data_IF_625663750443
#
_entry.id   IF_625663750443
#
_cell.length_a   1.000
_cell.length_b   1.000
_cell.length_c   1.000
_cell.angle_alpha   90.00
_cell.angle_beta   90.00
_cell.angle_gamma   90.00
#
_symmetry.space_group_name_H-M   'P 1'
#
loop_
_entity.id
_entity.type
_entity.pdbx_description
1 polymer ?
#
# COMPACT_ATOMS: atom_id res chain seq x y z
N UNK A 1 9.50 -45.10 -26.93
CA UNK A 1 10.46 -44.26 -25.90
C UNK A 1 9.62 -42.88 -25.98
N UNK A 2 8.75 -42.38 -25.05
CA UNK A 2 7.74 -41.52 -24.33
C UNK A 2 9.08 -40.77 -23.26
N UNK A 3 9.79 -39.26 -23.60
CA UNK A 3 10.50 -38.56 -22.32
C UNK A 3 9.09 -37.52 -22.45
N UNK A 4 8.10 -37.91 -20.81
CA UNK A 4 7.76 -36.93 -20.09
C UNK A 4 8.62 -36.19 -19.22
N UNK A 5 8.62 -35.00 -19.95
CA UNK A 5 9.08 -33.76 -18.93
C UNK A 5 8.22 -33.23 -18.37
N UNK A 6 7.89 -33.37 -17.14
CA UNK A 6 7.07 -32.94 -15.93
C UNK A 6 7.79 -31.73 -15.49
N UNK A 7 7.63 -30.37 -16.08
CA UNK A 7 8.01 -28.93 -15.67
C UNK A 7 7.50 -28.64 -14.34
N UNK A 8 8.00 -29.07 -13.19
CA UNK A 8 7.44 -28.34 -12.12
C UNK A 8 7.80 -27.06 -11.77
N UNK A 9 6.16 -26.42 -12.09
CA UNK A 9 6.11 -24.81 -11.92
C UNK A 9 6.10 -24.76 -10.55
N UNK A 10 7.70 -23.75 -9.83
CA UNK A 10 7.50 -23.53 -8.19
C UNK A 10 7.03 -21.98 -7.91
N UNK A 11 5.97 -22.16 -7.22
CA UNK A 11 5.45 -21.04 -6.79
C UNK A 11 6.47 -20.58 -5.90
N UNK A 12 7.39 -19.59 -6.78
CA UNK A 12 8.28 -18.34 -6.30
C UNK A 12 7.57 -17.54 -5.57
N UNK A 13 7.42 -17.97 -3.57
CA UNK A 13 6.98 -16.35 -2.76
C UNK A 13 7.69 -15.33 -2.99
N UNK A 14 7.94 -14.39 -3.64
CA UNK A 14 8.32 -13.27 -3.69
C UNK A 14 8.03 -12.36 -2.25
N UNK A 15 9.33 -12.63 -1.46
CA UNK A 15 9.42 -11.30 -0.11
C UNK A 15 9.98 -10.97 -0.82
N UNK A 16 9.33 -9.62 -0.78
CA UNK A 16 9.56 -8.42 -0.77
C UNK A 16 10.37 -7.56 0.05
N UNK A 17 11.80 -7.40 -0.50
CA UNK A 17 12.74 -6.96 0.81
C UNK A 17 13.02 -5.57 0.61
N UNK A 18 12.83 -5.39 2.48
CA UNK A 18 13.08 -3.91 2.83
C UNK A 18 13.90 -3.08 2.28
N UNK A 19 13.52 -1.42 1.82
CA UNK A 19 14.74 -0.62 1.24
C UNK A 19 15.85 -0.65 2.37
N UNK A 20 17.00 -0.18 1.67
CA UNK A 20 18.37 0.14 2.51
C UNK A 20 17.79 0.87 3.47
N UNK A 21 18.76 1.07 4.45
CA UNK A 21 18.29 2.08 5.82
C UNK A 21 18.46 3.49 5.94
N UNK A 22 19.07 3.98 4.87
CA UNK A 22 19.35 5.27 4.81
C UNK A 22 17.58 5.88 3.94
N UNK A 23 17.25 4.64 3.28
CA UNK A 23 15.67 4.95 2.62
C UNK A 23 14.65 5.08 3.66
N UNK A 24 14.31 4.05 4.43
CA UNK A 24 14.22 4.05 6.15
C UNK A 24 13.56 5.31 6.49
N UNK A 25 14.89 6.02 6.56
CA UNK A 25 14.81 6.60 7.74
C UNK A 25 14.55 8.02 6.56
N UNK A 26 14.86 8.13 5.80
CA UNK A 26 14.19 9.14 4.78
C UNK A 26 12.54 9.32 4.83
N UNK A 27 12.12 8.26 4.66
CA UNK A 27 10.90 7.60 4.48
C UNK A 27 10.14 8.29 5.87
N UNK A 28 10.73 7.67 7.05
CA UNK A 28 10.55 7.95 8.21
C UNK A 28 10.76 9.89 8.55
N UNK A 29 11.36 10.53 8.18
CA UNK A 29 11.37 12.13 8.06
C UNK A 29 10.78 12.62 6.91
N UNK A 30 10.35 12.10 6.41
CA UNK A 30 8.97 12.85 5.32
C UNK A 30 7.39 12.67 5.65
N UNK A 31 7.51 11.08 6.14
CA UNK A 31 6.20 10.37 6.77
C UNK A 31 5.99 11.51 8.10
N UNK A 32 7.16 12.14 8.78
CA UNK A 32 6.54 12.80 9.81
C UNK A 32 5.31 14.24 9.83
N UNK A 33 5.69 14.60 8.52
CA UNK A 33 4.74 15.71 8.21
C UNK A 33 3.52 15.10 7.85
N UNK A 34 3.36 13.67 6.98
CA UNK A 34 2.16 13.64 5.86
C UNK A 34 0.77 12.72 6.71
N UNK A 35 2.20 11.72 7.49
CA UNK A 35 1.35 10.46 8.18
C UNK A 35 1.07 11.10 9.70
N UNK A 36 0.03 11.89 10.12
CA UNK A 36 -0.11 12.39 11.20
C UNK A 36 -0.52 11.79 12.61
N UNK A 37 0.29 10.17 12.35
CA UNK A 37 0.16 9.53 13.28
C UNK A 37 1.71 9.06 13.75
N UNK A 38 1.92 8.30 15.06
CA UNK A 38 2.95 7.75 15.34
C UNK A 38 3.27 6.35 14.56
N UNK A 39 4.19 6.59 13.32
CA UNK A 39 4.50 5.10 12.45
C UNK A 39 4.77 3.92 13.66
N UNK A 40 5.65 3.99 14.48
CA UNK A 40 6.46 2.79 15.30
C UNK A 40 5.54 2.58 15.96
N UNK A 41 3.84 3.01 16.71
CA UNK A 41 2.72 2.45 16.97
C UNK A 41 1.79 2.01 16.24
N UNK A 42 1.76 1.95 14.83
CA UNK A 42 1.13 1.38 13.66
C UNK A 42 1.60 1.04 12.80
N UNK A 43 0.39 -0.18 11.83
CA UNK A 43 1.00 -1.38 10.76
C UNK A 43 0.29 -0.56 9.66
N UNK A 44 1.06 -0.70 8.51
CA UNK A 44 0.54 -0.74 7.29
C UNK A 44 0.63 -1.99 6.45
N UNK A 45 -0.96 -2.32 6.36
CA UNK A 45 -0.72 -3.99 5.57
C UNK A 45 -1.33 -3.67 4.01
N UNK A 46 -1.17 -4.18 3.10
CA UNK A 46 -1.28 -4.04 1.59
C UNK A 46 -1.66 -5.54 1.08
N UNK A 47 -2.76 -5.83 1.12
CA UNK A 47 -3.37 -6.95 0.22
C UNK A 47 -3.38 -6.77 -1.23
N UNK A 48 -2.84 -7.68 -1.95
CA UNK A 48 -3.26 -7.90 -3.32
C UNK A 48 -4.57 -8.53 -3.76
N UNK A 49 -5.16 -8.04 -4.73
CA UNK A 49 -6.61 -8.85 -4.51
C UNK A 49 -6.55 -8.80 -6.17
N UNK A 50 -7.05 -10.15 -6.90
CA UNK A 50 -7.05 -10.48 -8.06
C UNK A 50 -8.11 -9.35 -8.92
N UNK A 51 -8.70 -8.36 -8.79
CA UNK A 51 -9.32 -7.39 -8.83
C UNK A 51 -8.69 -5.87 -8.36
N UNK A 52 -8.16 -5.82 -7.65
CA UNK A 52 -7.41 -4.89 -7.21
C UNK A 52 -6.62 -4.93 -5.54
N UNK A 53 -7.14 -4.20 -4.78
CA UNK A 53 -6.28 -4.78 -3.48
C UNK A 53 -6.60 -3.50 -2.72
N UNK A 54 -6.17 -3.93 -0.95
CA UNK A 54 -6.76 -3.73 0.07
C UNK A 54 -5.26 -3.02 1.04
N UNK A 55 -5.51 -1.39 1.19
CA UNK A 55 -4.50 -1.08 2.14
C UNK A 55 -5.58 -0.68 3.71
N UNK A 56 -4.67 -1.03 4.33
CA UNK A 56 -5.27 -0.62 5.81
C UNK A 56 -3.95 -0.01 6.57
N UNK A 57 -4.34 1.22 7.83
CA UNK A 57 -3.68 1.69 8.87
C UNK A 57 -4.38 0.75 9.90
N UNK A 58 -3.57 0.58 10.98
CA UNK A 58 -3.92 0.08 12.20
C UNK A 58 -3.16 0.63 13.35
N UNK A 59 -3.73 0.99 14.27
CA UNK A 59 -2.65 1.04 15.89
C UNK A 59 -2.63 -0.19 16.29
N UNK A 60 -1.39 -0.35 16.63
CA UNK A 60 -0.61 -2.05 17.22
C UNK A 60 -1.40 -1.80 18.75
N UNK A 61 -1.61 -1.21 19.50
CA UNK A 61 -1.82 -1.07 20.88
C UNK A 61 -3.07 -0.32 20.90
N UNK A 62 -4.21 0.07 19.87
CA UNK A 62 -5.51 0.33 20.18
C UNK A 62 -6.00 1.85 20.78
N UNK A 63 -4.55 2.98 20.48
CA UNK A 63 -4.92 3.85 20.93
C UNK A 63 -5.92 5.07 20.42
N UNK A 64 -7.06 5.18 21.28
CA UNK A 64 -7.65 5.89 20.43
C UNK A 64 -7.71 7.22 19.54
N UNK A 65 -6.62 7.98 20.04
CA UNK A 65 -5.62 8.95 19.06
C UNK A 65 -5.15 8.42 18.31
N UNK A 66 -4.62 7.68 18.17
CA UNK A 66 -3.61 7.51 16.81
C UNK A 66 -5.05 6.67 16.07
N UNK A 67 -6.10 5.77 16.50
CA UNK A 67 -7.21 5.43 15.71
C UNK A 67 -7.73 6.70 14.72
N UNK A 68 -8.39 7.95 15.53
CA UNK A 68 -8.48 8.84 14.56
C UNK A 68 -7.86 9.22 13.81
N UNK A 69 -6.51 9.77 14.16
CA UNK A 69 -5.49 10.11 12.98
C UNK A 69 -5.62 9.43 11.76
N UNK A 70 -5.29 8.15 11.90
CA UNK A 70 -5.30 6.88 11.24
C UNK A 70 -6.38 7.30 10.21
N UNK A 71 -7.66 7.35 10.92
CA UNK A 71 -8.75 7.50 10.63
C UNK A 71 -9.36 8.61 9.02
N UNK A 72 -8.82 9.56 9.74
CA UNK A 72 -8.98 11.08 8.88
C UNK A 72 -8.09 11.08 8.14
N UNK A 73 -6.38 10.58 8.34
CA UNK A 73 -5.47 10.42 6.88
C UNK A 73 -6.26 9.66 5.99
N UNK A 74 -6.51 8.38 6.55
CA UNK A 74 -6.77 7.55 5.03
C UNK A 74 -8.45 7.71 4.32
N UNK A 75 -9.43 8.94 4.39
CA UNK A 75 -10.43 9.15 4.33
C UNK A 75 -9.93 10.45 3.50
N UNK A 76 -8.78 10.87 3.83
CA UNK A 76 -8.64 12.27 3.14
C UNK A 76 -7.73 11.50 2.09
N UNK A 77 -7.13 10.78 1.83
CA UNK A 77 -6.28 9.99 0.77
C UNK A 77 -7.38 9.23 -0.08
N UNK A 78 -7.98 8.59 0.50
CA UNK A 78 -9.33 7.89 -0.47
C UNK A 78 -10.00 8.92 -1.04
N UNK A 79 -10.87 10.12 -0.92
CA UNK A 79 -10.88 11.62 -1.35
C UNK A 79 -9.81 11.90 -2.33
N UNK A 80 -8.97 11.85 -2.03
CA UNK A 80 -7.59 12.88 -2.83
C UNK A 80 -7.65 11.66 -4.34
N UNK A 81 -7.10 10.22 -3.97
CA UNK A 81 -7.03 9.58 -5.07
C UNK A 81 -8.13 8.76 -5.77
N UNK A 82 -9.25 9.59 -5.66
CA UNK A 82 -11.08 9.18 -6.04
C UNK A 82 -10.53 10.20 -7.23
N UNK A 83 -9.75 11.98 -7.27
CA UNK A 83 -9.42 12.48 -8.41
C UNK A 83 -8.05 12.81 -9.04
N UNK A 84 -7.20 11.25 -8.53
CA UNK A 84 -6.09 11.12 -9.51
C UNK A 84 -4.89 11.94 -8.60
N UNK A 85 -5.31 12.68 -7.52
CA UNK A 85 -3.98 13.18 -6.49
C UNK A 85 -3.24 12.31 -5.61
N UNK A 86 -2.24 11.99 -5.72
CA UNK A 86 -1.34 11.12 -5.08
C UNK A 86 -0.28 11.87 -4.36
N UNK A 87 -0.44 13.47 -4.20
CA UNK A 87 1.09 14.03 -3.69
C UNK A 87 1.42 13.54 -2.78
N UNK A 88 0.46 12.85 -2.03
CA UNK A 88 1.38 12.67 -0.18
C UNK A 88 2.01 11.47 -0.27
N UNK A 89 2.17 10.31 -1.16
CA UNK A 89 2.72 9.13 -1.74
C UNK A 89 3.74 9.48 -2.69
N UNK A 90 3.87 11.28 -3.30
CA UNK A 90 4.85 11.43 -3.84
C UNK A 90 5.58 12.23 -2.99
N UNK A 91 5.44 12.84 -2.23
CA UNK A 91 5.94 13.89 -1.07
C UNK A 91 7.03 12.60 -0.10
N UNK A 92 6.39 11.24 0.53
CA UNK A 92 7.01 10.74 1.02
C UNK A 92 8.12 9.76 0.35
N UNK A 93 7.43 9.52 -1.25
CA UNK A 93 8.21 8.26 -1.44
C UNK A 93 9.13 8.75 -2.88
N UNK A 94 8.66 9.85 -2.93
CA UNK A 94 9.01 10.44 -4.05
C UNK A 94 8.43 10.29 -5.84
N UNK A 95 8.76 11.07 -7.13
CA UNK A 95 8.15 10.67 -8.05
C UNK A 95 7.99 9.74 -8.85
N UNK A 96 9.23 8.91 -8.49
CA UNK A 96 9.39 7.61 -9.15
C UNK A 96 9.12 6.43 -8.59
N UNK A 97 8.13 6.17 -7.42
CA UNK A 97 7.73 5.28 -6.62
C UNK A 97 6.99 4.34 -7.74
N UNK A 98 7.54 2.81 -7.91
CA UNK A 98 7.13 1.89 -9.01
C UNK A 98 5.60 1.85 -8.63
N UNK A 99 4.72 2.13 -10.06
CA UNK A 99 3.48 1.92 -9.60
C UNK A 99 2.57 3.36 -9.73
N UNK A 100 3.21 4.40 -9.23
CA UNK A 100 2.34 5.46 -8.91
C UNK A 100 2.01 6.11 -9.80
N UNK A 101 2.88 6.24 -11.16
CA UNK A 101 2.47 7.31 -11.99
C UNK A 101 1.72 6.78 -13.21
N UNK A 102 1.31 4.98 -12.67
CA UNK A 102 0.75 4.40 -13.62
C UNK A 102 -1.08 4.85 -12.92
N UNK A 103 -1.31 5.00 -11.38
CA UNK A 103 -2.18 5.07 -10.87
C UNK A 103 -2.50 6.33 -11.06
N UNK A 104 -2.09 7.49 -10.62
CA UNK A 104 -2.26 9.07 -10.99
C UNK A 104 -2.75 9.08 -12.40
N UNK A 105 -2.15 7.96 -13.55
CA UNK A 105 -2.70 8.54 -14.92
C UNK A 105 -3.85 7.56 -15.19
N UNK A 106 -3.57 6.61 -14.39
CA UNK A 106 -5.19 5.44 -14.90
C UNK A 106 -6.24 5.72 -13.68
N UNK A 107 -6.70 6.70 -12.77
CA UNK A 107 -7.71 6.56 -11.35
C UNK A 107 -9.08 6.85 -11.50
N UNK A 108 -9.34 6.88 -12.85
CA UNK A 108 -10.83 7.23 -13.36
C UNK A 108 -11.30 5.76 -13.49
N UNK A 109 -10.41 4.61 -13.85
CA UNK A 109 -10.48 3.08 -14.02
C UNK A 109 -10.51 2.32 -12.53
N UNK A 110 -10.11 3.02 -11.32
CA UNK A 110 -10.06 1.98 -10.21
C UNK A 110 -11.59 2.85 -8.93
N UNK A 111 -12.18 2.29 -8.79
CA UNK A 111 -13.64 2.47 -7.56
C UNK A 111 -12.41 2.42 -6.29
N UNK A 112 -12.88 3.01 -5.28
CA UNK A 112 -12.12 3.47 -3.96
C UNK A 112 -12.96 3.69 -3.01
N UNK A 113 -12.99 2.58 -2.34
CA UNK A 113 -14.12 2.65 -0.91
C UNK A 113 -13.34 2.40 0.54
N UNK A 114 -13.91 3.52 1.25
CA UNK A 114 -12.84 3.91 2.52
C UNK A 114 -13.83 3.33 3.38
N UNK A 115 -12.95 2.72 4.40
CA UNK A 115 -14.43 1.77 5.82
C UNK A 115 -13.31 2.24 6.90
N UNK A 116 -14.11 2.44 7.98
CA UNK A 116 -13.06 2.32 9.40
C UNK A 116 -13.35 0.84 9.86
N UNK A 117 -12.10 0.64 10.62
CA UNK A 117 -12.46 -0.65 11.34
C UNK A 117 -11.94 -0.64 13.05
N UNK A 118 -12.41 -1.88 13.38
CA UNK A 118 -11.40 -1.73 14.95
C UNK A 118 -10.55 -0.63 15.24
N UNK A 119 -9.38 -0.85 15.28
CA UNK A 119 -8.33 -0.05 15.47
C UNK A 119 -7.88 0.35 14.34
N UNK A 120 -8.26 0.96 13.68
CA UNK A 120 -8.29 1.88 12.22
C UNK A 120 -8.87 2.28 11.15
N UNK A 121 -8.46 2.08 9.89
CA UNK A 121 -9.73 2.44 8.95
C UNK A 121 -8.72 1.50 7.63
N UNK A 122 -9.48 1.23 6.32
CA UNK A 122 -8.95 0.70 5.36
C UNK A 122 -9.40 1.45 3.67
N UNK A 123 -8.97 1.11 2.74
CA UNK A 123 -9.26 1.65 1.69
C UNK A 123 -8.69 0.31 0.43
N UNK A 124 -10.05 -0.11 0.30
CA UNK A 124 -10.49 -0.62 -0.83
C UNK A 124 -10.41 0.12 -2.40
N UNK A 125 -9.55 -0.62 -3.04
CA UNK A 125 -9.09 -0.28 -4.76
C UNK A 125 -9.73 -1.55 -5.28
N UNK A 126 -10.59 -1.41 -6.30
CA UNK A 126 -11.42 -2.17 -6.80
C UNK A 126 -11.20 -1.57 -8.57
N UNK A 127 -11.21 -2.67 -9.41
CA UNK A 127 -10.71 -2.29 -11.28
C UNK A 127 -11.20 -4.13 -11.74
N UNK A 128 -11.72 -3.25 -13.05
CA UNK A 128 -11.54 -4.77 -14.39
C UNK A 128 -10.72 -4.52 -15.23
N UNK A 129 -9.51 -3.19 -15.08
CA UNK A 129 -8.85 -3.15 -16.04
C UNK A 129 -7.21 -3.61 -15.29
N UNK A 130 -7.14 -4.86 -16.09
CA UNK A 130 -5.71 -5.18 -15.60
C UNK A 130 -4.28 -4.55 -15.65
N UNK A 131 -4.05 -3.69 -16.76
CA UNK A 131 -2.75 -2.48 -16.27
C UNK A 131 -3.33 -1.87 -15.52
N UNK A 132 -4.57 -1.38 -14.75
CA UNK A 132 -4.59 -0.96 -13.13
C UNK A 132 -4.54 -1.83 -11.91
N UNK A 133 -4.51 -3.52 -11.87
CA UNK A 133 -4.70 -4.29 -11.41
C UNK A 133 -3.07 -4.41 -10.85
N UNK A 134 -2.02 -4.39 -11.96
CA UNK A 134 -0.52 -4.87 -12.32
C UNK A 134 -0.02 -3.29 -11.87
N UNK A 135 -0.59 -2.10 -11.61
CA UNK A 135 -0.13 -0.65 -11.04
C UNK A 135 -0.40 -0.87 -9.52
N UNK A 136 -1.35 -1.03 -9.08
CA UNK A 136 -1.83 -1.02 -7.89
C UNK A 136 -0.45 -2.84 -6.94
N UNK A 137 -0.78 -3.46 -7.54
CA UNK A 137 -0.11 -4.29 -7.07
C UNK A 137 1.94 -3.84 -7.23
N UNK A 138 2.03 -3.35 -8.10
CA UNK A 138 3.61 -2.87 -8.16
C UNK A 138 3.48 -1.76 -6.88
N UNK A 139 2.56 -0.97 -6.94
CA UNK A 139 2.70 0.01 -5.85
C UNK A 139 2.72 -0.59 -4.35
N UNK A 140 2.14 -1.35 -4.33
CA UNK A 140 1.79 -2.09 -2.21
C UNK A 140 3.44 -2.74 -2.28
N UNK A 141 4.08 -3.01 -3.96
CA UNK A 141 5.00 -3.79 -3.81
C UNK A 141 6.14 -2.56 -2.92
N UNK A 142 6.12 -1.68 -3.55
CA UNK A 142 6.90 -0.77 -3.19
C UNK A 142 6.58 0.24 -1.87
N UNK A 143 5.34 0.42 -1.59
CA UNK A 143 5.11 0.51 -0.14
C UNK A 143 5.77 -0.19 0.67
N UNK A 144 5.58 -1.69 0.75
CA UNK A 144 5.76 -2.47 1.60
C UNK A 144 7.40 -2.39 1.84
N UNK A 145 8.44 -2.05 0.61
CA UNK A 145 9.78 -2.29 0.71
C UNK A 145 9.77 -0.93 1.95
N UNK A 146 9.03 0.39 1.16
CA UNK A 146 9.80 1.28 1.99
C UNK A 146 9.08 1.72 3.33
N UNK A 147 8.78 1.40 3.87
CA UNK A 147 7.96 1.11 4.80
C UNK A 147 8.64 0.20 5.95
N UNK A 148 9.16 -0.87 5.12
CA UNK A 148 9.59 -1.56 5.60
C UNK A 148 9.02 -2.12 6.93
N UNK A 149 9.76 -2.01 8.40
CA UNK A 149 9.14 -2.95 9.61
C UNK A 149 7.75 -2.07 9.94
N UNK A 150 7.73 -1.10 9.38
CA UNK A 150 6.07 -0.71 9.93
C UNK A 150 5.16 -1.29 8.52
N UNK A 151 5.26 -1.77 7.88
CA UNK A 151 4.60 -2.72 6.76
C UNK A 151 4.56 -3.74 6.54
N UNK A 152 3.30 -4.67 6.17
CA UNK A 152 3.09 -6.41 5.99
C UNK A 152 1.97 -6.56 4.68
N UNK A 153 2.20 -7.76 4.68
CA UNK A 153 1.28 -8.24 3.35
C UNK A 153 0.20 -8.56 4.08
N UNK A 154 -0.80 -8.51 3.74
CA UNK A 154 -2.10 -9.12 4.78
C UNK A 154 -1.52 -10.93 5.20
N UNK A 155 -1.51 -11.29 5.92
CA UNK A 155 -1.61 -12.11 6.62
C UNK A 155 -2.94 -13.29 5.99
N UNK A 156 -2.88 -13.73 5.16
CA UNK A 156 -3.66 -15.33 4.80
C UNK A 156 -4.34 -16.09 6.05
#
# INVERSE_FOLDING_TARGET
>A
MLVVIVALVGCQSHTVEPAAPERLAEVADRGADVMPFDLERTTHIFEKMDNGGLQQVISDDGDDAQIELIRAHLAEEAERFSHGDFHDPQMIHGENMAGLHQLMMGYKNINLEYSDIENGAQILYTTDNEEMVTALHTWFDAQLSDHGPHAQPSTQ
#
